data_IF_255966778291
#
_entry.id   IF_255966778291
#
_cell.length_a   1.000
_cell.length_b   1.000
_cell.length_c   1.000
_cell.angle_alpha   90.00
_cell.angle_beta   90.00
_cell.angle_gamma   90.00
#
_symmetry.space_group_name_H-M   'P 1'
#
loop_
_entity.id
_entity.type
_entity.pdbx_description
1 polymer ?
#
# COMPACT_ATOMS: atom_id res chain seq x y z
N UNK A 1 -1.97 9.05 -14.31
CA UNK A 1 -2.28 8.59 -13.37
C UNK A 1 -1.36 7.49 -12.98
N UNK A 2 0.35 7.51 -13.44
CA UNK A 2 1.24 7.10 -13.49
C UNK A 2 2.39 7.96 -12.69
N UNK A 3 2.50 9.20 -11.88
CA UNK A 3 3.53 9.74 -11.86
C UNK A 3 3.39 9.59 -10.10
N UNK A 4 4.40 8.62 -9.75
CA UNK A 4 4.66 8.70 -7.99
C UNK A 4 4.10 7.15 -7.65
N UNK A 5 3.78 5.93 -8.83
CA UNK A 5 3.59 4.65 -8.51
C UNK A 5 4.66 3.77 -9.42
N UNK A 6 5.59 3.33 -8.40
CA UNK A 6 6.20 2.41 -8.80
C UNK A 6 6.20 0.85 -8.70
N UNK A 7 5.91 -0.09 -9.29
CA UNK A 7 6.08 -0.86 -9.61
C UNK A 7 6.94 -2.20 -9.96
N UNK A 8 6.85 -3.14 -9.21
CA UNK A 8 8.05 -4.53 -8.97
C UNK A 8 7.31 -5.41 -9.16
N UNK A 9 7.58 -6.65 -9.94
CA UNK A 9 7.18 -7.79 -9.82
C UNK A 9 8.40 -8.69 -8.78
N UNK A 10 7.57 -9.59 -7.60
CA UNK A 10 8.19 -10.60 -6.46
C UNK A 10 8.07 -11.72 -7.10
N UNK A 11 8.80 -12.35 -8.13
CA UNK A 11 9.11 -13.89 -7.67
C UNK A 11 8.72 -14.47 -7.33
N UNK A 12 7.60 -15.49 -7.02
CA UNK A 12 6.96 -16.67 -6.14
C UNK A 12 5.98 -15.64 -4.78
N UNK A 13 6.29 -14.07 -4.95
CA UNK A 13 5.16 -13.46 -3.85
C UNK A 13 4.26 -12.51 -4.46
N UNK A 14 4.18 -12.23 -5.61
CA UNK A 14 3.32 -10.93 -6.25
C UNK A 14 4.00 -9.69 -6.83
N UNK A 15 3.20 -8.60 -6.23
CA UNK A 15 3.69 -7.67 -6.72
C UNK A 15 3.22 -6.42 -5.42
N UNK A 16 4.81 -5.57 -5.58
CA UNK A 16 4.82 -4.55 -4.94
C UNK A 16 4.62 -3.02 -5.67
N UNK A 17 3.97 -2.59 -4.98
CA UNK A 17 3.88 -0.73 -5.28
C UNK A 17 4.39 -0.10 -4.20
N UNK A 18 5.24 0.91 -4.81
CA UNK A 18 5.93 2.02 -4.03
C UNK A 18 4.90 3.21 -4.41
N UNK A 19 4.52 3.75 -3.21
CA UNK A 19 3.37 5.35 -3.88
C UNK A 19 4.30 6.62 -3.31
N UNK A 20 4.47 7.30 -4.14
CA UNK A 20 5.10 8.58 -3.24
C UNK A 20 4.11 9.19 -2.88
N UNK A 21 3.77 10.00 -2.01
CA UNK A 21 3.24 11.17 -1.15
C UNK A 21 3.88 12.20 -1.00
N UNK A 22 4.30 12.65 -2.24
CA UNK A 22 4.88 13.92 -2.67
C UNK A 22 6.40 14.54 -1.61
N UNK A 23 6.36 13.34 -0.91
CA UNK A 23 7.79 14.15 0.59
C UNK A 23 8.61 12.68 0.29
N UNK A 24 10.04 13.62 0.07
CA UNK A 24 10.82 12.18 0.17
C UNK A 24 11.49 11.57 1.12
N UNK A 25 10.61 11.82 2.65
CA UNK A 25 10.72 10.84 3.96
C UNK A 25 9.51 10.29 3.83
N UNK A 26 8.24 10.44 2.82
CA UNK A 26 6.74 9.74 2.70
C UNK A 26 6.56 8.87 1.69
N UNK A 27 6.51 7.65 1.97
CA UNK A 27 5.50 7.12 1.01
C UNK A 27 5.29 5.86 1.61
N UNK A 28 4.06 4.72 1.09
CA UNK A 28 3.55 3.65 1.04
C UNK A 28 3.80 2.44 -0.09
N UNK A 29 4.59 1.60 0.61
CA UNK A 29 4.44 0.31 -0.21
C UNK A 29 3.30 -0.53 0.09
N UNK A 30 2.33 -1.09 -1.01
CA UNK A 30 1.59 -1.94 -0.94
C UNK A 30 2.46 -3.51 -2.29
N UNK A 31 2.37 -4.38 -0.97
CA UNK A 31 2.69 -5.68 -1.92
C UNK A 31 1.11 -6.63 -1.58
N UNK A 32 0.85 -6.82 -2.83
CA UNK A 32 -0.39 -7.44 -3.53
C UNK A 32 0.23 -8.92 -3.58
N UNK A 33 -0.06 -9.93 -2.53
CA UNK A 33 0.39 -11.45 -2.61
C UNK A 33 -0.59 -12.36 -3.85
N UNK A 34 -0.03 -13.22 -3.90
CA UNK A 34 -0.65 -14.85 -4.19
C UNK A 34 -1.62 -14.95 -3.47
N UNK A 35 -2.60 -15.14 -3.04
CA UNK A 35 -3.39 -15.71 -2.41
C UNK A 35 -4.50 -14.06 -1.66
N UNK A 36 -4.73 -13.05 -2.25
CA UNK A 36 -5.28 -12.12 -1.95
C UNK A 36 -4.81 -11.55 -0.30
N UNK A 37 -3.95 -11.31 0.39
CA UNK A 37 -3.50 -10.70 1.05
C UNK A 37 -2.91 -9.62 0.53
N UNK A 38 -2.85 -8.49 1.32
CA UNK A 38 -2.03 -7.45 0.80
C UNK A 38 -0.89 -7.01 2.50
N UNK A 39 0.24 -6.64 1.96
CA UNK A 39 0.75 -6.10 3.17
C UNK A 39 1.45 -4.34 3.22
N UNK A 40 0.81 -3.75 4.07
CA UNK A 40 1.10 -2.55 3.64
C UNK A 40 1.88 -1.98 4.73
N UNK A 41 2.89 -1.55 4.26
CA UNK A 41 4.01 -0.57 4.65
C UNK A 41 4.24 1.13 4.40
N UNK A 42 4.13 1.34 5.97
CA UNK A 42 3.88 2.97 5.96
C UNK A 42 5.47 3.14 6.49
N UNK A 43 6.12 3.77 5.76
CA UNK A 43 7.36 5.11 5.83
C UNK A 43 6.98 5.99 6.20
N UNK A 44 7.21 6.73 7.66
CA UNK A 44 6.93 7.77 8.06
C UNK A 44 8.29 8.42 8.68
N UNK A 45 9.97 8.44 8.04
CA UNK A 45 10.83 9.05 8.28
C UNK A 45 12.18 8.73 7.01
N UNK A 46 13.08 9.26 7.60
CA UNK A 46 14.14 9.27 6.95
C UNK A 46 15.27 7.92 6.66
N UNK A 47 14.53 7.04 6.63
CA UNK A 47 15.33 5.21 7.18
C UNK A 47 14.19 4.61 5.80
N UNK A 48 14.89 3.52 5.75
CA UNK A 48 14.65 2.49 4.74
C UNK A 48 13.85 1.81 5.40
N UNK A 49 13.18 1.65 7.27
CA UNK A 49 12.30 0.98 7.55
C UNK A 49 11.18 1.49 7.51
N UNK A 50 9.97 0.35 7.45
CA UNK A 50 8.76 0.86 7.32
C UNK A 50 8.42 1.59 8.95
N UNK A 51 7.76 2.11 9.62
CA UNK A 51 7.30 2.55 10.74
C UNK A 51 6.52 1.92 11.32
N UNK A 52 5.54 1.08 10.38
CA UNK A 52 4.54 0.33 10.54
C UNK A 52 3.99 -0.48 9.55
N UNK A 53 3.81 -1.62 9.60
CA UNK A 53 3.57 -3.47 8.47
C UNK A 53 2.07 -3.43 8.87
N UNK A 54 1.18 -3.56 7.97
CA UNK A 54 -0.46 -3.92 8.34
C UNK A 54 -0.78 -5.22 7.09
N UNK A 55 -0.95 -6.01 7.86
CA UNK A 55 -1.12 -7.44 6.84
C UNK A 55 -3.04 -7.33 6.67
N UNK A 56 -3.12 -6.90 5.77
CA UNK A 56 -4.42 -6.88 5.05
C UNK A 56 -5.25 -8.10 4.49
N UNK A 57 -6.26 -8.77 5.01
CA UNK A 57 -7.19 -9.32 3.64
C UNK A 57 -7.92 -8.30 2.42
N UNK A 58 -8.59 -9.26 1.60
CA UNK A 58 -8.86 -8.43 0.35
C UNK A 58 -9.61 -7.54 1.17
N UNK A 59 -11.06 -7.96 1.51
CA UNK A 59 -12.28 -7.47 2.68
C UNK A 59 -12.00 -6.13 3.26
N UNK A 60 -10.52 -6.21 4.49
CA UNK A 60 -10.25 -4.94 5.11
C UNK A 60 -9.68 -4.15 4.25
N UNK A 61 -8.60 -4.31 2.47
CA UNK A 61 -8.12 -3.76 2.08
C UNK A 61 -9.07 -2.70 1.07
N UNK A 62 -10.10 -3.69 0.40
CA UNK A 62 -11.35 -2.85 0.14
C UNK A 62 -12.13 -1.86 0.93
N UNK A 63 -12.58 -2.00 2.19
CA UNK A 63 -12.67 -1.06 3.26
C UNK A 63 -11.88 -0.31 2.98
N UNK A 64 -10.47 -0.20 3.09
CA UNK A 64 -9.78 0.90 3.68
C UNK A 64 -9.20 1.72 2.23
N UNK A 65 -9.97 0.99 1.28
CA UNK A 65 -9.92 1.66 -0.03
C UNK A 65 -10.88 2.46 -0.37
N UNK A 66 -12.17 2.20 0.05
CA UNK A 66 -13.18 2.96 0.11
C UNK A 66 -13.42 4.52 0.42
N UNK A 67 -12.84 4.27 1.71
CA UNK A 67 -12.45 5.42 2.95
C UNK A 67 -11.30 5.87 2.02
N UNK A 68 -10.19 5.86 1.56
CA UNK A 68 -9.50 6.32 0.96
C UNK A 68 -9.66 7.23 -0.13
N UNK A 69 -10.75 6.71 -0.99
CA UNK A 69 -11.55 6.79 -2.39
C UNK A 69 -12.43 8.04 -2.23
N UNK A 70 -12.85 7.95 -1.45
CA UNK A 70 -14.03 8.87 -0.65
C UNK A 70 -15.79 8.32 -1.05
N UNK A 71 -15.22 6.88 -1.29
CA UNK A 71 -16.97 6.31 -1.87
C UNK A 71 -17.54 5.33 -0.74
N UNK A 72 -17.00 5.83 0.62
CA UNK A 72 -17.63 4.71 1.93
C UNK A 72 -18.82 6.13 2.49
N UNK A 73 -19.67 5.35 2.57
CA UNK A 73 -20.79 6.45 3.15
C UNK A 73 -21.66 5.79 4.49
N UNK A 74 -21.65 6.31 5.74
CA UNK A 74 -22.34 5.97 6.67
C UNK A 74 -23.73 6.64 6.79
N UNK A 75 -24.74 5.36 7.04
CA UNK A 75 -25.69 5.60 6.70
C UNK A 75 -26.58 5.42 8.41
#
# INVERSE_FOLDING_TARGET
>A
MGQGVHMQELPGIGKRYDIDLGSATQRVSVVVRQGNIRDLYVFAGKGDEPTAVLELTREQALKLGAVLTGTFFEG
#
